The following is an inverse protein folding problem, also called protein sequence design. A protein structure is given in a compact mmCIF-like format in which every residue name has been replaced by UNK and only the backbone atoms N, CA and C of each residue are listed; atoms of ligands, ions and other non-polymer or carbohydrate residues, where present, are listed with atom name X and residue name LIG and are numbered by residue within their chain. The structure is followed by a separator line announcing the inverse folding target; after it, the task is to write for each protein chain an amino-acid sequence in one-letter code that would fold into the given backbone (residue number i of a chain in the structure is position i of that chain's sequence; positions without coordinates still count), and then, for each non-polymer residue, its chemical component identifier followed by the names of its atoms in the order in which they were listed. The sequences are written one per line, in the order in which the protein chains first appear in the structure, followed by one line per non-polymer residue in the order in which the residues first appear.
data_IF_267143159313
#
_entry.id   IF_267143159313
#
_cell.length_a   1.000
_cell.length_b   1.000
_cell.length_c   1.000
_cell.angle_alpha   90.00
_cell.angle_beta   90.00
_cell.angle_gamma   90.00
#
_symmetry.space_group_name_H-M   'P 1'
#
loop_
_entity.id
_entity.type
_entity.pdbx_description
1 polymer ?
#
# COMPACT_ATOMS: atom_id res chain seq x y z
N UNK A 1 -13.29 -17.51 79.68
CA UNK A 1 -11.40 -16.46 79.95
C UNK A 1 -10.80 -16.15 78.57
N UNK A 2 -10.81 -14.91 78.80
CA UNK A 2 -9.43 -14.45 78.28
C UNK A 2 -8.71 -15.13 77.26
N UNK A 3 -8.10 -14.09 76.17
CA UNK A 3 -7.73 -12.89 75.50
C UNK A 3 -6.61 -12.99 74.23
N UNK A 4 -6.57 -11.63 73.10
CA UNK A 4 -7.26 -10.75 73.12
C UNK A 4 -7.11 -10.59 71.20
N UNK A 5 -7.36 -9.18 70.83
CA UNK A 5 -7.03 -8.57 69.58
C UNK A 5 -6.17 -7.30 70.23
N UNK A 6 -5.03 -6.73 69.03
CA UNK A 6 -5.26 -6.34 67.75
C UNK A 6 -4.28 -5.94 66.83
N UNK A 7 -4.47 -5.69 65.60
CA UNK A 7 -3.46 -4.93 64.90
C UNK A 7 -2.45 -5.48 63.66
N UNK A 8 -1.84 -4.98 62.77
CA UNK A 8 -1.65 -3.58 62.21
C UNK A 8 -0.90 -3.51 60.66
N UNK A 9 -1.92 -2.89 59.87
CA UNK A 9 -1.09 -2.27 58.53
C UNK A 9 0.35 -3.42 57.72
N UNK A 10 0.66 -3.15 56.64
CA UNK A 10 0.45 -2.41 54.95
C UNK A 10 0.83 -2.98 54.23
N UNK A 11 0.36 -2.28 53.16
CA UNK A 11 0.85 -2.87 50.99
C UNK A 11 2.66 -2.78 51.77
N UNK A 12 3.08 -3.38 50.21
CA UNK A 12 3.77 -2.87 49.55
C UNK A 12 3.56 -4.57 48.23
N UNK A 13 3.54 -4.38 47.32
CA UNK A 13 3.68 -3.43 46.23
C UNK A 13 4.69 -4.66 45.00
N UNK A 14 4.08 -5.65 44.21
CA UNK A 14 4.90 -6.52 43.43
C UNK A 14 5.37 -5.71 41.52
N UNK A 15 6.52 -5.37 41.70
CA UNK A 15 6.34 -5.36 39.99
C UNK A 15 6.83 -6.50 39.15
N UNK A 16 6.26 -6.19 37.79
CA UNK A 16 6.02 -6.88 36.83
C UNK A 16 7.85 -7.28 36.17
N UNK A 17 8.08 -8.25 35.61
CA UNK A 17 9.46 -8.42 35.10
C UNK A 17 9.76 -7.73 34.32
N UNK A 18 10.27 -7.01 33.99
CA UNK A 18 10.86 -6.72 32.68
C UNK A 18 12.42 -7.28 31.86
N UNK A 19 12.21 -8.33 30.77
CA UNK A 19 13.37 -8.79 30.38
C UNK A 19 13.90 -7.95 29.66
N UNK A 20 15.31 -7.53 29.69
CA UNK A 20 16.29 -6.38 28.76
C UNK A 20 16.94 -7.19 27.97
N UNK A 21 17.01 -6.68 26.96
CA UNK A 21 18.13 -6.95 25.67
C UNK A 21 19.01 -6.15 25.94
N UNK A 22 20.13 -6.61 25.78
CA UNK A 22 21.72 -6.00 25.34
C UNK A 22 21.85 -5.18 23.85
N UNK A 23 21.76 -4.12 24.73
CA UNK A 23 22.22 -2.95 23.43
C UNK A 23 23.83 -3.44 23.39
N UNK A 24 24.47 -3.74 22.21
CA UNK A 24 25.07 -3.51 21.23
C UNK A 24 26.02 -1.99 21.13
N UNK A 25 26.96 -1.98 21.84
CA UNK A 25 27.43 -0.60 21.80
C UNK A 25 28.55 0.08 20.90
N UNK A 26 28.35 0.90 19.75
CA UNK A 26 29.38 1.27 18.65
C UNK A 26 30.80 1.38 19.63
N UNK A 27 31.70 1.53 19.34
CA UNK A 27 33.14 2.03 19.88
C UNK A 27 34.31 2.04 18.63
N UNK A 28 34.81 2.98 18.46
CA UNK A 28 35.43 2.81 16.98
C UNK A 28 37.39 3.35 16.93
N UNK A 29 37.86 2.59 15.94
CA UNK A 29 39.17 3.40 15.43
C UNK A 29 40.13 2.59 15.26
N UNK A 30 40.77 2.32 14.45
CA UNK A 30 42.15 3.26 13.20
C UNK A 30 43.20 2.17 14.27
N UNK A 31 44.37 1.52 13.74
CA UNK A 31 45.73 1.55 13.55
C UNK A 31 45.91 1.43 11.93
N UNK A 32 46.81 2.29 11.22
CA UNK A 32 47.40 2.05 10.00
C UNK A 32 49.09 1.82 10.22
N UNK A 33 49.63 0.88 9.11
CA UNK A 33 50.83 1.42 8.30
C UNK A 33 51.18 0.10 7.41
N UNK A 34 51.53 0.75 6.19
CA UNK A 34 52.82 0.37 5.44
C UNK A 34 53.41 -0.59 5.19
N UNK A 35 52.92 -1.10 3.98
CA UNK A 35 54.13 -1.35 2.24
C UNK A 35 55.13 -3.12 2.31
N UNK A 36 55.45 -3.09 1.57
CA UNK A 36 56.14 -2.84 0.52
C UNK A 36 56.33 -4.33 -0.60
N UNK A 37 56.63 -3.75 -2.01
CA UNK A 37 56.85 -4.60 -3.60
C UNK A 37 56.04 -5.88 -3.19
N UNK A 38 56.51 -6.57 -4.98
CA UNK A 38 56.60 -6.22 -6.32
C UNK A 38 55.90 -6.71 -7.74
N UNK A 39 56.93 -6.19 -8.49
CA UNK A 39 56.51 -6.29 -9.98
C UNK A 39 56.00 -7.51 -10.34
N UNK A 40 55.46 -7.73 -11.97
CA UNK A 40 55.46 -8.17 -12.80
C UNK A 40 55.23 -7.29 -13.89
N UNK A 41 55.68 -6.98 -15.29
CA UNK A 41 54.74 -6.30 -16.44
C UNK A 41 54.48 -7.02 -17.50
N UNK A 42 52.78 -6.97 -18.21
CA UNK A 42 52.89 -6.51 -19.66
C UNK A 42 52.66 -5.61 -20.10
N UNK A 43 52.55 -5.06 -21.31
CA UNK A 43 51.85 -3.80 -21.73
C UNK A 43 51.00 -3.79 -22.97
N UNK A 44 49.98 -3.44 -23.38
CA UNK A 44 49.57 -2.88 -24.93
C UNK A 44 49.15 -1.64 -24.97
N UNK A 45 49.34 -0.83 -25.90
CA UNK A 45 49.50 0.85 -25.36
C UNK A 45 48.31 1.82 -26.84
N UNK A 46 47.80 2.99 -26.19
CA UNK A 46 47.34 3.92 -27.14
C UNK A 46 45.83 4.04 -27.75
N UNK A 47 45.03 5.18 -27.77
CA UNK A 47 45.30 6.08 -27.31
C UNK A 47 45.06 7.47 -26.38
N UNK A 48 44.86 8.46 -26.26
CA UNK A 48 44.32 9.58 -25.56
C UNK A 48 43.28 10.19 -26.52
N UNK A 49 42.01 11.17 -26.17
CA UNK A 49 42.61 12.68 -25.37
C UNK A 49 41.30 13.22 -24.64
N UNK A 50 41.28 13.90 -23.78
CA UNK A 50 40.52 14.30 -22.92
C UNK A 50 41.20 16.25 -22.59
N UNK A 51 40.49 16.78 -21.69
CA UNK A 51 40.13 18.03 -22.75
C UNK A 51 40.51 19.58 -22.15
N UNK A 52 39.67 20.51 -22.52
CA UNK A 52 40.16 21.58 -22.19
C UNK A 52 38.76 23.21 -22.08
N UNK A 53 38.68 23.67 -21.05
CA UNK A 53 37.67 24.29 -21.00
C UNK A 53 38.07 25.53 -22.02
N UNK A 54 36.64 26.58 -21.76
CA UNK A 54 35.82 28.12 -21.23
C UNK A 54 34.55 28.31 -21.15
N UNK A 55 34.67 28.69 -20.29
CA UNK A 55 33.56 29.98 -19.96
C UNK A 55 33.48 31.02 -20.60
N UNK A 56 32.76 31.89 -20.78
CA UNK A 56 32.20 32.86 -20.06
C UNK A 56 30.82 33.39 -20.11
N UNK A 57 30.96 34.14 -18.51
CA UNK A 57 29.61 34.65 -18.38
C UNK A 57 29.97 36.83 -19.02
N UNK A 58 28.80 36.99 -19.52
CA UNK A 58 28.53 38.66 -18.48
C UNK A 58 27.43 38.91 -19.44
N UNK A 59 26.13 39.90 -18.08
CA UNK A 59 25.41 40.26 -18.48
C UNK A 59 24.76 41.26 -19.59
N UNK A 60 23.24 41.38 -20.24
CA UNK A 60 22.83 42.80 -20.13
C UNK A 60 21.22 42.34 -19.62
N UNK A 61 20.85 43.67 -19.84
CA UNK A 61 19.39 43.88 -19.25
C UNK A 61 18.83 45.32 -20.38
N UNK A 62 17.90 45.11 -20.97
CA UNK A 62 17.16 46.60 -21.49
C UNK A 62 15.68 46.14 -22.12
N UNK A 63 14.90 47.10 -21.75
CA UNK A 63 13.67 46.76 -21.72
C UNK A 63 13.22 47.86 -22.96
N UNK A 64 12.38 47.88 -23.74
CA UNK A 64 11.16 48.41 -24.63
C UNK A 64 9.61 48.17 -24.70
N UNK A 65 9.14 49.25 -25.29
CA UNK A 65 7.54 49.25 -24.79
C UNK A 65 6.70 48.96 -26.18
N UNK A 66 5.50 48.51 -26.31
CA UNK A 66 4.52 48.33 -27.04
C UNK A 66 4.22 49.50 -27.85
N UNK A 67 3.48 49.56 -29.23
CA UNK A 67 2.89 49.72 -29.52
C UNK A 67 1.30 49.17 -29.54
N UNK A 68 -0.05 50.14 -29.67
CA UNK A 68 -1.35 49.27 -30.11
C UNK A 68 -2.02 49.67 -31.28
N UNK A 69 -2.49 48.20 -31.65
CA UNK A 69 -3.99 48.37 -32.36
C UNK A 69 -3.53 48.15 -33.60
N UNK A 70 -3.97 47.93 -35.11
CA UNK A 70 -5.77 47.73 -35.03
C UNK A 70 -5.73 46.63 -36.11
N UNK A 71 -7.19 46.05 -35.71
CA UNK A 71 -8.35 45.80 -36.87
C UNK A 71 -8.58 44.56 -37.32
N UNK A 72 -9.54 43.90 -37.57
CA UNK A 72 -10.49 43.10 -38.12
C UNK A 72 -10.86 41.90 -37.77
N UNK A 73 -11.50 41.30 -36.86
CA UNK A 73 -12.22 39.88 -37.11
C UNK A 73 -13.18 39.69 -38.04
N UNK A 74 -13.05 38.10 -38.64
CA UNK A 74 -13.97 38.10 -39.46
C UNK A 74 -15.19 37.13 -38.88
N UNK A 75 -16.68 37.26 -39.10
CA UNK A 75 -17.43 36.53 -38.55
C UNK A 75 -17.79 35.27 -39.30
N UNK A 76 -17.29 34.45 -37.78
CA UNK A 76 -18.39 32.66 -38.57
C UNK A 76 -19.68 31.98 -37.80
N UNK A 77 -20.61 32.12 -38.29
CA UNK A 77 -21.62 31.86 -37.38
C UNK A 77 -21.06 29.95 -36.79
N UNK A 78 -21.50 29.87 -35.55
CA UNK A 78 -21.37 28.54 -35.34
C UNK A 78 -23.00 27.95 -34.86
N UNK A 79 -23.71 27.10 -35.95
CA UNK A 79 -24.64 26.44 -35.48
C UNK A 79 -23.88 25.35 -34.16
N UNK A 80 -24.81 25.39 -33.05
CA UNK A 80 -24.48 24.25 -31.90
C UNK A 80 -25.51 23.29 -32.97
N UNK A 81 -25.29 21.67 -33.00
CA UNK A 81 -25.98 21.15 -33.14
C UNK A 81 -26.81 20.43 -32.11
N UNK A 82 -27.66 19.49 -31.75
CA UNK A 82 -28.40 19.78 -30.35
C UNK A 82 -27.43 18.59 -29.78
N UNK A 83 -27.22 18.17 -28.47
CA UNK A 83 -26.50 17.28 -27.75
C UNK A 83 -27.56 16.35 -27.46
N UNK A 84 -27.77 15.20 -28.10
CA UNK A 84 -28.57 14.14 -27.17
C UNK A 84 -27.29 14.05 -26.64
N UNK A 85 -28.30 13.78 -25.24
CA UNK A 85 -27.49 12.75 -24.21
C UNK A 85 -27.44 11.62 -24.38
N UNK A 86 -26.93 10.55 -24.88
CA UNK A 86 -27.33 9.03 -25.23
C UNK A 86 -26.58 8.79 -23.38
N UNK A 87 -27.57 8.18 -22.69
CA UNK A 87 -27.10 7.86 -21.34
C UNK A 87 -27.19 6.13 -21.70
N UNK A 88 -25.61 5.78 -22.09
CA UNK A 88 -25.23 4.77 -22.11
C UNK A 88 -25.73 3.73 -20.52
N UNK A 89 -26.65 3.28 -20.28
CA UNK A 89 -26.44 2.44 -18.94
C UNK A 89 -25.24 2.15 -18.72
N UNK A 90 -24.84 1.81 -17.03
CA UNK A 90 -23.32 0.97 -17.01
C UNK A 90 -23.67 -0.56 -17.44
N UNK A 91 -22.47 -1.08 -17.83
CA UNK A 91 -22.67 -2.53 -18.48
C UNK A 91 -23.24 -3.29 -16.66
N UNK A 92 -24.53 -4.14 -17.00
CA UNK A 92 -25.04 -5.20 -16.02
C UNK A 92 -24.21 -5.42 -15.66
N UNK A 93 -23.70 -5.49 -14.51
CA UNK A 93 -22.65 -6.91 -13.50
C UNK A 93 -23.23 -7.98 -13.72
N UNK A 94 -22.91 -8.94 -13.93
CA UNK A 94 -24.22 -10.29 -13.86
C UNK A 94 -23.42 -10.97 -12.28
N UNK A 95 -24.13 -10.33 -11.28
CA UNK A 95 -24.03 -10.72 -10.04
C UNK A 95 -24.73 -12.34 -10.23
N UNK A 96 -23.98 -13.28 -10.57
CA UNK A 96 -24.00 -14.88 -10.07
C UNK A 96 -23.93 -14.88 -8.65
N UNK A 97 -25.20 -14.25 -7.82
CA UNK A 97 -25.41 -15.02 -6.17
C UNK A 97 -25.18 -16.63 -6.57
N UNK A 98 -24.15 -16.97 -6.39
CA UNK A 98 -24.57 -18.33 -6.11
C UNK A 98 -25.31 -19.12 -5.35
N UNK A 99 -26.46 -19.49 -5.21
CA UNK A 99 -27.46 -19.70 -4.44
C UNK A 99 -26.74 -21.26 -3.70
N UNK A 100 -25.06 -21.69 -3.60
CA UNK A 100 -25.09 -22.93 -2.66
C UNK A 100 -23.89 -21.41 -2.35
N UNK A 101 -23.07 -22.15 -1.30
CA UNK A 101 -21.82 -21.43 -0.54
C UNK A 101 -20.74 -21.83 -1.26
N UNK A 102 -20.13 -20.92 -2.24
CA UNK A 102 -18.58 -21.32 -2.78
C UNK A 102 -17.82 -22.32 -1.69
N UNK A 103 -17.41 -23.46 -2.29
CA UNK A 103 -16.85 -24.60 -1.58
C UNK A 103 -15.36 -24.47 -2.14
N UNK A 104 -14.91 -23.37 -3.05
CA UNK A 104 -13.84 -23.46 -3.64
C UNK A 104 -12.97 -21.85 -3.72
N UNK A 105 -12.19 -21.34 -3.55
CA UNK A 105 -12.18 -19.99 -4.04
C UNK A 105 -11.39 -19.61 -5.71
N UNK A 106 -12.35 -19.09 -6.10
CA UNK A 106 -12.16 -18.80 -7.30
C UNK A 106 -11.19 -17.82 -7.88
N UNK A 107 -10.76 -17.23 -7.18
CA UNK A 107 -9.48 -15.78 -7.41
C UNK A 107 -8.16 -16.29 -7.14
N UNK A 108 -7.43 -15.89 -8.04
CA UNK A 108 -5.90 -15.86 -8.22
C UNK A 108 -5.69 -17.30 -8.77
N UNK A 109 -7.01 -18.10 -9.09
CA UNK A 109 -6.15 -19.61 -9.77
C UNK A 109 -5.23 -19.11 -10.82
N UNK A 110 -5.52 -18.78 -11.77
CA UNK A 110 -5.09 -18.19 -13.14
C UNK A 110 -3.87 -17.25 -12.85
N UNK A 111 -3.61 -16.83 -12.13
CA UNK A 111 -1.89 -15.90 -11.49
C UNK A 111 -1.24 -16.88 -11.04
N UNK A 112 0.08 -17.68 -12.19
CA UNK A 112 0.88 -18.70 -11.37
C UNK A 112 1.71 -17.94 -10.83
N UNK A 113 2.12 -19.18 -9.49
CA UNK A 113 3.20 -19.24 -8.26
C UNK A 113 4.18 -18.47 -8.69
N UNK A 114 4.77 -16.97 -8.65
CA UNK A 114 5.09 -15.85 -8.77
C UNK A 114 6.48 -16.38 -8.26
N UNK A 115 7.02 -14.83 -8.20
CA UNK A 115 8.44 -14.39 -6.82
C UNK A 115 7.85 -14.69 -5.86
N UNK A 116 7.02 -13.49 -5.38
CA UNK A 116 6.30 -12.66 -3.81
C UNK A 116 6.10 -14.70 -3.47
N UNK A 117 5.60 -15.73 -3.81
CA UNK A 117 5.98 -17.09 -3.01
C UNK A 117 6.87 -18.25 -3.09
N UNK A 118 7.81 -16.93 -3.60
CA UNK A 118 8.91 -18.18 -3.41
C UNK A 118 10.33 -17.19 -3.20
N UNK A 119 9.84 -16.15 -2.87
CA UNK A 119 11.28 -14.98 -3.04
C UNK A 119 11.76 -15.18 -1.41
N UNK A 120 11.48 -16.00 -0.41
CA UNK A 120 12.06 -16.09 0.95
C UNK A 120 11.49 -17.39 1.08
N UNK A 121 12.56 -18.36 2.18
CA UNK A 121 11.57 -19.58 2.28
C UNK A 121 10.85 -19.24 3.48
N UNK A 122 9.59 -19.61 3.52
CA UNK A 122 8.57 -19.30 4.17
C UNK A 122 7.59 -18.59 3.62
N UNK A 123 7.65 -17.53 2.22
CA UNK A 123 6.96 -16.03 1.68
C UNK A 123 6.20 -17.02 0.92
N UNK A 124 4.96 -16.03 1.00
CA UNK A 124 3.39 -16.77 0.68
C UNK A 124 2.95 -15.70 -0.19
N UNK A 125 2.11 -16.11 -1.50
CA UNK A 125 1.53 -15.41 -2.60
C UNK A 125 -0.07 -14.89 -2.32
N UNK A 126 -0.65 -14.04 -3.08
CA UNK A 126 -2.15 -13.94 -2.37
C UNK A 126 -2.89 -14.31 -3.19
N UNK A 127 -2.96 -15.78 -3.28
CA UNK A 127 -3.71 -17.05 -3.13
C UNK A 127 -3.92 -17.55 -1.95
N UNK A 128 -5.45 -17.91 -1.45
CA UNK A 128 -5.62 -18.44 -0.41
C UNK A 128 -5.10 -19.76 -0.25
N UNK A 129 -3.90 -19.38 0.65
CA UNK A 129 -3.65 -21.04 1.64
C UNK A 129 -4.16 -21.17 2.92
N UNK A 130 -5.34 -20.84 3.43
CA UNK A 130 -5.81 -21.02 4.72
C UNK A 130 -6.26 -22.12 4.85
N UNK A 131 -6.89 -22.65 3.54
CA UNK A 131 -8.21 -23.59 3.97
C UNK A 131 -9.65 -23.10 3.87
N UNK A 132 -9.73 -21.55 4.98
CA UNK A 132 -11.03 -21.20 4.91
C UNK A 132 -11.60 -20.64 3.31
N UNK A 133 -12.60 -20.20 3.40
CA UNK A 133 -13.14 -20.18 1.52
C UNK A 133 -14.29 -18.54 1.92
N UNK A 134 -14.18 -17.85 1.37
CA UNK A 134 -15.18 -16.61 1.31
C UNK A 134 -16.71 -17.16 1.25
N UNK A 135 -17.54 -16.35 2.05
CA UNK A 135 -18.88 -17.14 1.65
C UNK A 135 -19.38 -16.44 0.10
N UNK A 136 -19.11 -15.37 0.12
CA UNK A 136 -19.50 -14.78 -1.05
C UNK A 136 -17.99 -13.76 -2.06
N UNK A 137 -17.52 -14.38 -3.19
CA UNK A 137 -16.91 -13.62 -3.80
C UNK A 137 -16.98 -12.71 -4.99
N UNK A 138 -16.63 -11.55 -5.81
CA UNK A 138 -17.11 -11.03 -6.24
C UNK A 138 -16.00 -10.58 -7.57
N UNK A 139 -16.38 -10.98 -8.71
CA UNK A 139 -15.13 -10.00 -10.00
C UNK A 139 -15.90 -8.93 -10.19
N UNK A 140 -14.93 -7.75 -9.20
CA UNK A 140 -15.19 -6.67 -9.56
C UNK A 140 -14.39 -5.64 -10.96
N UNK A 141 -13.72 -6.35 -11.44
CA UNK A 141 -13.06 -5.83 -13.03
C UNK A 141 -12.41 -7.12 -13.37
N UNK A 142 -11.60 -6.49 -14.63
CA UNK A 142 -10.50 -6.78 -15.13
C UNK A 142 -9.73 -6.26 -15.75
N UNK A 143 -8.42 -6.57 -14.80
CA UNK A 143 -6.75 -5.77 -15.41
C UNK A 143 -6.81 -5.95 -17.16
N UNK A 144 -5.56 -4.95 -17.16
CA UNK A 144 -5.54 -4.68 -18.94
C UNK A 144 -4.99 -5.83 -19.46
N UNK A 145 -4.38 -6.71 -18.98
CA UNK A 145 -4.04 -7.95 -19.60
C UNK A 145 -5.10 -9.25 -19.48
N UNK A 146 -6.21 -8.85 -19.05
CA UNK A 146 -7.36 -9.79 -19.20
C UNK A 146 -7.41 -10.81 -17.46
N UNK A 147 -6.98 -10.38 -16.64
CA UNK A 147 -7.05 -11.47 -15.56
C UNK A 147 -8.00 -10.42 -14.46
N UNK A 148 -9.17 -11.63 -13.79
CA UNK A 148 -10.29 -11.23 -13.03
C UNK A 148 -9.44 -10.17 -11.73
N UNK A 149 -10.25 -9.10 -11.77
CA UNK A 149 -9.97 -8.54 -10.21
C UNK A 149 -10.79 -8.84 -9.58
N UNK A 150 -10.79 -10.05 -7.69
CA UNK A 150 -11.36 -10.34 -7.22
C UNK A 150 -11.37 -9.44 -5.70
N UNK A 151 -13.18 -9.18 -5.12
CA UNK A 151 -13.14 -9.03 -4.18
C UNK A 151 -13.71 -10.27 -3.20
N UNK A 152 -13.44 -10.71 -2.14
CA UNK A 152 -13.61 -11.29 -1.22
C UNK A 152 -14.44 -10.77 -0.03
N UNK A 153 -15.52 -11.31 0.37
CA UNK A 153 -16.74 -10.69 1.60
C UNK A 153 -16.28 -12.09 2.45
N UNK A 154 -15.90 -11.07 3.83
CA UNK A 154 -15.97 -11.97 5.01
C UNK A 154 -16.38 -11.16 6.07
N UNK A 155 -16.83 -11.75 7.09
CA UNK A 155 -18.26 -11.96 8.22
C UNK A 155 -19.50 -10.95 7.96
N UNK A 156 -20.01 -10.50 8.71
CA UNK A 156 -21.55 -9.99 8.42
C UNK A 156 -22.02 -8.82 7.21
N UNK A 157 -22.86 -9.08 6.59
CA UNK A 157 -23.31 -8.26 5.47
C UNK A 157 -23.80 -7.01 5.74
N UNK A 158 -24.41 -7.22 6.92
CA UNK A 158 -25.10 -6.01 7.85
C UNK A 158 -24.02 -5.03 9.00
N UNK A 159 -24.90 -3.85 8.91
CA UNK A 159 -23.08 -3.29 9.87
C UNK A 159 -22.67 -2.33 9.50
N UNK A 160 -20.82 -2.16 9.93
CA UNK A 160 -19.89 -1.41 9.14
C UNK A 160 -19.44 -2.15 8.17
N UNK A 161 -18.91 -1.63 7.21
CA UNK A 161 -18.31 -2.79 6.05
C UNK A 161 -16.62 -1.90 6.07
N UNK A 162 -15.79 -2.49 6.37
CA UNK A 162 -14.01 -2.35 5.61
C UNK A 162 -13.53 -2.68 4.39
N UNK A 163 -12.79 -1.86 3.58
CA UNK A 163 -12.27 -2.00 2.37
C UNK A 163 -11.35 -2.25 2.77
N UNK A 164 -10.49 -3.53 2.39
CA UNK A 164 -8.94 -3.30 2.63
C UNK A 164 -8.28 -4.62 0.92
N UNK A 165 -7.69 -3.35 0.57
CA UNK A 165 -6.79 -3.57 -0.70
C UNK A 165 -5.51 -4.31 0.03
N UNK A 166 -5.04 -5.23 -0.46
CA UNK A 166 -3.68 -5.76 -0.48
C UNK A 166 -3.08 -5.20 -1.34
N UNK A 167 -2.34 -6.04 -2.15
CA UNK A 167 -1.69 -5.67 -3.02
C UNK A 167 -1.67 -4.54 -3.86
N UNK A 168 -1.26 -3.30 -4.14
CA UNK A 168 -1.40 -2.45 -4.96
C UNK A 168 -0.44 -1.97 -6.33
N UNK A 169 0.80 -2.24 -5.64
CA UNK A 169 2.10 -2.50 -6.26
C UNK A 169 2.75 -3.43 -6.44
N UNK A 170 2.73 -4.48 -7.69
CA UNK A 170 2.76 -5.77 -8.26
C UNK A 170 4.27 -5.93 -7.89
N UNK A 171 5.16 -5.96 -7.12
CA UNK A 171 6.70 -5.74 -7.03
C UNK A 171 6.35 -6.06 -5.19
N UNK A 172 5.37 -5.91 -4.90
CA UNK A 172 4.97 -5.80 -2.53
C UNK A 172 4.53 -6.82 -2.56
N UNK A 173 5.25 -7.95 -1.68
CA UNK A 173 4.97 -9.39 -1.27
C UNK A 173 4.42 -9.01 0.58
N UNK A 174 5.03 -8.70 1.10
CA UNK A 174 4.77 -8.49 2.15
C UNK A 174 2.47 -7.90 2.49
N UNK A 175 2.46 -7.69 1.71
CA UNK A 175 0.88 -7.19 1.74
C UNK A 175 0.33 -8.62 1.83
N UNK A 176 0.86 -10.01 1.55
CA UNK A 176 -0.41 -11.10 1.62
C UNK A 176 -0.29 -11.50 2.89
N UNK A 177 0.41 -11.39 3.79
CA UNK A 177 0.71 -11.67 5.38
C UNK A 177 -0.91 -10.81 5.97
N UNK A 178 -0.93 -9.89 5.85
CA UNK A 178 -1.96 -9.14 6.00
C UNK A 178 -3.63 -9.66 5.81
N UNK A 179 -3.51 -10.45 4.09
CA UNK A 179 -4.18 -11.00 3.70
C UNK A 179 -4.68 -12.17 4.23
N UNK A 180 -3.73 -13.08 3.95
CA UNK A 180 -4.06 -14.06 4.68
C UNK A 180 -4.51 -14.01 6.14
N UNK A 181 -3.77 -13.40 7.61
CA UNK A 181 -4.30 -12.86 8.57
C UNK A 181 -5.83 -12.78 8.14
N UNK A 182 -6.05 -11.78 7.68
CA UNK A 182 -7.74 -11.91 7.65
C UNK A 182 -8.60 -13.01 7.54
N UNK A 183 -8.19 -14.01 6.43
CA UNK A 183 -9.20 -15.12 5.77
C UNK A 183 -8.28 -16.19 6.91
N UNK A 184 -7.59 -16.13 7.51
CA UNK A 184 -7.27 -17.10 8.42
C UNK A 184 -8.38 -17.03 9.95
N UNK A 185 -8.85 -16.06 10.20
CA UNK A 185 -9.59 -15.42 10.88
C UNK A 185 -10.74 -14.37 10.69
N UNK A 186 -11.33 -14.56 9.93
CA UNK A 186 -12.70 -13.42 9.55
C UNK A 186 -13.49 -12.99 10.46
N UNK A 187 -13.73 -11.37 10.55
CA UNK A 187 -14.48 -10.97 11.92
C UNK A 187 -16.00 -11.23 11.64
N UNK A 188 -16.23 -11.41 12.79
CA UNK A 188 -17.82 -11.89 13.38
C UNK A 188 -18.81 -10.61 13.33
N UNK A 189 -18.46 -9.39 13.79
CA UNK A 189 -19.37 -8.44 14.15
C UNK A 189 -19.10 -7.31 13.51
N UNK A 190 -18.37 -6.94 11.86
CA UNK A 190 -18.34 -6.34 11.10
C UNK A 190 -17.81 -6.64 9.80
N UNK A 191 -18.40 -6.35 8.30
CA UNK A 191 -17.89 -7.36 7.07
C UNK A 191 -16.38 -6.71 6.46
N UNK A 192 -15.76 -7.15 6.00
CA UNK A 192 -14.65 -6.67 5.28
C UNK A 192 -14.53 -7.57 3.79
N UNK A 193 -14.07 -6.14 3.19
CA UNK A 193 -14.29 -6.37 1.67
C UNK A 193 -12.99 -6.35 1.32
N UNK A 194 -12.38 -7.54 0.96
CA UNK A 194 -11.07 -8.29 0.72
C UNK A 194 -10.28 -8.04 -0.57
N UNK A 195 -9.73 -7.09 -1.17
CA UNK A 195 -9.39 -7.45 -2.31
C UNK A 195 -7.58 -7.41 -2.71
N UNK A 196 -7.00 -8.82 -2.48
CA UNK A 196 -6.16 -9.70 -2.17
C UNK A 196 -4.93 -8.86 -3.18
N UNK A 197 -5.07 -8.55 -4.26
CA UNK A 197 -4.47 -7.76 -5.15
C UNK A 197 -5.29 -6.34 -5.89
N UNK A 198 -5.10 -5.37 -5.94
CA UNK A 198 -5.53 -4.64 -6.83
C UNK A 198 -5.07 -4.91 -8.55
N UNK A 199 -3.78 -5.12 -8.63
CA UNK A 199 -2.82 -5.21 -9.78
C UNK A 199 -2.31 -6.57 -9.75
N UNK A 200 -3.24 -7.51 -10.20
CA UNK A 200 -2.62 -8.91 -10.95
C UNK A 200 -1.99 -8.96 -11.78
N UNK A 201 -1.82 -8.21 -12.52
CA UNK A 201 -0.89 -7.95 -13.84
C UNK A 201 0.32 -7.56 -13.83
N UNK A 202 0.66 -6.48 -12.65
CA UNK A 202 1.65 -6.30 -11.82
C UNK A 202 2.19 -7.66 -11.11
N UNK A 203 1.06 -8.18 -10.34
CA UNK A 203 2.38 -9.41 -9.42
C UNK A 203 2.27 -9.99 -10.37
N UNK A 204 2.05 -10.93 -11.29
CA UNK A 204 2.14 -11.81 -12.16
C UNK A 204 3.46 -11.28 -13.24
N UNK A 205 4.08 -10.28 -13.56
CA UNK A 205 5.15 -9.49 -13.73
C UNK A 205 6.11 -9.15 -12.96
N UNK A 206 5.92 -9.25 -11.34
CA UNK A 206 6.40 -8.84 -10.61
C UNK A 206 7.25 -7.73 -10.74
N UNK A 207 6.40 -6.54 -11.05
CA UNK A 207 6.41 -5.00 -11.46
C UNK A 207 5.60 -4.12 -10.47
N UNK A 208 6.31 -2.97 -10.03
CA UNK A 208 5.00 -2.10 -9.54
C UNK A 208 4.05 -1.56 -10.05
N UNK A 209 4.09 -1.41 -11.48
CA UNK A 209 3.12 -0.90 -12.37
C UNK A 209 2.06 -1.40 -12.46
N UNK A 210 0.91 -0.86 -13.38
CA UNK A 210 0.29 -2.01 -14.17
C UNK A 210 0.94 -2.57 -15.53
N UNK A 211 0.28 -3.27 -16.47
CA UNK A 211 0.58 -3.36 -17.50
C UNK A 211 0.77 -2.85 -18.60
N UNK A 212 0.26 -1.16 -18.25
CA UNK A 212 0.28 -0.38 -19.53
C UNK A 212 1.43 0.65 -18.50
N UNK A 213 1.99 0.58 -17.43
CA UNK A 213 3.18 1.61 -16.98
C UNK A 213 2.59 2.27 -16.47
N UNK A 214 2.00 2.14 -15.77
CA UNK A 214 0.71 3.47 -14.79
C UNK A 214 1.20 3.02 -13.01
N UNK A 215 2.10 3.67 -12.08
CA UNK A 215 1.81 3.74 -11.21
C UNK A 215 -0.05 3.91 -10.78
N UNK A 216 -0.11 2.69 -10.09
CA UNK A 216 -1.72 2.57 -9.61
C UNK A 216 -1.79 3.30 -8.59
N UNK A 217 -0.96 3.79 -7.59
CA UNK A 217 -1.18 4.86 -6.65
C UNK A 217 -0.51 5.71 -6.93
N UNK A 218 -0.77 6.49 -8.25
CA UNK A 218 -0.79 7.73 -8.62
C UNK A 218 -2.39 8.15 -9.65
N UNK A 219 -3.27 7.07 -10.16
CA UNK A 219 -4.01 7.17 -10.52
C UNK A 219 -5.20 7.66 -10.09
N UNK A 220 -5.11 7.96 -8.82
CA UNK A 220 -6.68 8.03 -8.35
C UNK A 220 -7.39 9.47 -8.57
N UNK A 221 -7.20 10.77 -9.31
CA UNK A 221 -7.89 11.32 -9.59
C UNK A 221 -8.77 10.87 -11.48
N UNK A 222 -7.53 10.15 -11.95
CA UNK A 222 -7.73 9.68 -13.74
C UNK A 222 -8.41 8.59 -13.67
N UNK A 223 -8.47 7.68 -12.85
CA UNK A 223 -9.06 6.61 -13.25
C UNK A 223 -8.55 5.78 -14.74
N UNK A 224 -7.26 6.06 -15.11
CA UNK A 224 -7.04 5.65 -16.35
C UNK A 224 -6.87 4.47 -16.49
N UNK A 225 -6.86 3.92 -15.39
CA UNK A 225 -6.20 2.15 -15.68
C UNK A 225 -7.72 1.51 -15.22
N UNK A 226 -8.15 0.18 -15.44
CA UNK A 226 -9.12 -0.41 -15.06
C UNK A 226 -9.02 -1.02 -13.55
N UNK A 227 -8.07 -1.05 -13.68
CA UNK A 227 -7.85 -1.66 -12.21
C UNK A 227 -8.12 -0.45 -11.17
N UNK A 228 -7.77 0.74 -11.25
CA UNK A 228 -8.21 2.00 -10.73
C UNK A 228 -9.66 2.35 -10.60
N UNK A 229 -10.18 2.11 -11.67
CA UNK A 229 -11.83 1.82 -11.94
C UNK A 229 -12.62 0.84 -11.23
N UNK A 230 -11.94 -0.50 -11.21
CA UNK A 230 -12.42 -1.51 -10.09
C UNK A 230 -12.43 -0.79 -8.74
N UNK A 231 -11.23 -0.75 -7.99
CA UNK A 231 -11.11 -0.15 -6.63
C UNK A 231 -12.28 0.87 -6.99
N UNK A 232 -12.61 2.27 -7.39
CA UNK A 232 -13.53 3.50 -7.10
C UNK A 232 -15.03 2.48 -7.44
N UNK A 233 -15.72 2.06 -8.32
CA UNK A 233 -16.64 0.79 -8.26
C UNK A 233 -16.79 0.34 -7.41
N UNK A 234 -15.79 -0.64 -6.96
CA UNK A 234 -16.67 -1.07 -5.90
C UNK A 234 -16.75 -0.50 -4.38
N UNK A 235 -16.10 0.62 -3.84
CA UNK A 235 -15.96 1.87 -3.03
C UNK A 235 -17.00 2.40 -3.11
N UNK A 236 -17.77 2.93 -4.93
CA UNK A 236 -19.06 2.95 -4.95
C UNK A 236 -20.29 2.77 -4.65
N UNK A 237 -19.92 1.16 -4.61
CA UNK A 237 -20.80 0.38 -4.25
C UNK A 237 -20.67 -0.75 -2.78
N UNK A 238 -19.91 -0.55 -2.38
CA UNK A 238 -19.70 -0.96 -0.76
C UNK A 238 -20.22 0.24 0.50
N UNK A 239 -19.82 1.30 -0.09
CA UNK A 239 -20.02 2.58 1.07
C UNK A 239 -18.80 2.48 2.01
N UNK A 240 -17.67 2.09 1.92
CA UNK A 240 -17.16 1.41 3.14
C UNK A 240 -17.16 1.90 4.20
N UNK A 241 -16.63 2.67 5.64
CA UNK A 241 -16.79 2.94 6.83
C UNK A 241 -15.18 3.05 6.73
N UNK A 242 -14.45 2.95 6.16
CA UNK A 242 -13.04 2.64 6.36
C UNK A 242 -12.15 2.23 5.12
N UNK A 243 -11.37 2.26 4.21
CA UNK A 243 -10.49 1.40 3.78
C UNK A 243 -8.76 1.25 4.51
N UNK A 244 -8.49 0.28 4.15
CA UNK A 244 -7.13 -0.09 4.50
C UNK A 244 -6.03 -0.22 3.07
N UNK A 245 -4.94 0.12 2.52
CA UNK A 245 -4.46 0.28 1.41
C UNK A 245 -3.08 -0.35 2.16
N UNK A 246 -2.88 -1.62 1.70
CA UNK A 246 -1.42 -2.23 2.17
C UNK A 246 -0.61 -2.37 1.13
N UNK A 247 0.77 -1.89 1.62
CA UNK A 247 1.65 -1.53 1.43
C UNK A 247 2.83 -2.36 1.71
N UNK A 248 4.10 -2.05 0.94
CA UNK A 248 5.48 -2.32 1.53
C UNK A 248 6.86 -1.22 0.87
N UNK A 249 7.90 -1.50 0.90
CA UNK A 249 8.77 -1.62 2.32
C UNK A 249 9.37 -0.75 3.07
N UNK A 250 8.83 -0.10 3.38
CA UNK A 250 9.19 1.08 4.57
C UNK A 250 8.85 1.44 5.95
N UNK A 251 7.90 0.33 6.40
CA UNK A 251 7.70 -0.05 8.19
C UNK A 251 7.31 1.62 8.69
N UNK A 252 6.28 1.86 7.81
CA UNK A 252 5.33 3.35 8.58
C UNK A 252 3.82 2.90 8.82
N UNK A 253 3.19 3.29 9.08
CA UNK A 253 1.50 2.98 9.28
C UNK A 253 0.78 4.94 8.92
N UNK A 254 0.38 4.94 8.22
CA UNK A 254 -0.95 6.29 7.50
C UNK A 254 -1.73 6.31 7.89
N UNK A 255 -2.53 7.67 8.49
CA UNK A 255 -3.71 7.68 8.43
C UNK A 255 -3.97 8.73 7.69
N UNK A 256 -5.29 8.37 6.58
CA UNK A 256 -6.10 9.59 6.22
C UNK A 256 -7.36 9.99 6.06
N UNK A 257 -7.42 11.20 6.16
CA UNK A 257 -9.21 11.63 7.15
C UNK A 257 -10.15 10.88 7.96
N UNK A 258 -10.97 11.49 8.76
CA UNK A 258 -12.21 10.75 9.93
C UNK A 258 -11.12 10.75 11.36
N UNK A 259 -11.86 10.57 11.76
CA UNK A 259 -11.46 9.91 13.14
C UNK A 259 -11.42 8.14 13.20
N UNK A 260 -11.95 7.52 12.69
CA UNK A 260 -11.55 5.94 12.79
C UNK A 260 -10.35 5.67 11.71
N UNK A 261 -9.96 6.33 11.06
CA UNK A 261 -8.55 5.81 10.18
C UNK A 261 -7.42 6.67 11.22
N UNK A 262 -7.39 7.50 12.13
CA UNK A 262 -6.47 7.35 12.86
C UNK A 262 -6.59 6.69 14.49
N UNK A 263 -7.92 6.47 14.67
CA UNK A 263 -7.77 5.67 16.08
C UNK A 263 -7.24 4.01 15.79
N UNK A 264 -7.75 3.73 14.28
CA UNK A 264 -7.06 2.25 13.92
C UNK A 264 -5.63 2.21 13.52
N UNK A 265 -5.07 3.52 12.77
CA UNK A 265 -3.59 3.57 12.55
C UNK A 265 -3.05 3.46 13.96
N UNK A 266 -3.50 4.19 15.19
CA UNK A 266 -2.69 4.50 16.41
C UNK A 266 -2.73 3.12 16.76
N UNK A 267 -3.76 2.61 16.76
CA UNK A 267 -3.99 1.39 17.53
C UNK A 267 -2.99 0.18 16.92
N UNK A 268 -2.95 0.00 15.66
CA UNK A 268 -2.34 -0.54 14.28
C UNK A 268 -0.65 -0.36 15.37
N UNK A 269 -0.16 0.76 15.17
CA UNK A 269 1.41 1.67 15.29
C UNK A 269 1.43 1.14 16.72
N UNK A 270 0.51 1.17 17.96
CA UNK A 270 0.90 1.04 19.20
C UNK A 270 1.02 -1.02 18.93
N UNK A 271 0.51 -1.26 18.77
CA UNK A 271 0.42 -3.13 18.36
C UNK A 271 1.68 -3.95 17.96
N UNK A 272 2.53 -2.91 17.07
CA UNK A 272 3.80 -3.15 16.44
C UNK A 272 4.98 -1.98 17.03
N UNK A 273 4.96 -1.32 17.49
CA UNK A 273 5.58 -0.46 18.16
C UNK A 273 6.29 0.15 17.10
N UNK A 274 5.62 0.78 16.13
CA UNK A 274 6.15 1.76 14.81
C UNK A 274 6.50 2.86 15.39
N UNK A 275 7.08 3.79 14.67
CA UNK A 275 7.98 4.78 15.37
C UNK A 275 6.90 6.08 15.39
N UNK A 276 5.48 6.10 15.13
CA UNK A 276 4.58 6.68 15.23
C UNK A 276 3.42 6.91 13.68
N UNK A 277 2.18 7.52 13.84
CA UNK A 277 0.88 7.35 12.32
C UNK A 277 1.83 8.64 11.70
N UNK A 278 2.01 8.49 10.14
CA UNK A 278 2.14 9.37 9.11
C UNK A 278 0.62 10.15 9.12
N UNK A 279 0.86 11.47 8.23
CA UNK A 279 -0.09 12.11 7.98
C UNK A 279 0.01 11.23 6.24
N UNK A 280 -1.03 10.33 6.10
CA UNK A 280 -1.02 10.10 3.91
C UNK A 280 -1.97 10.99 3.70
N UNK A 281 -2.33 12.03 3.86
CA UNK A 281 -2.95 12.93 2.97
C UNK A 281 -2.22 13.67 2.23
N UNK A 282 -3.28 14.81 1.34
CA UNK A 282 -2.80 15.20 0.22
C UNK A 282 -1.16 15.85 -0.44
N UNK A 283 -0.92 15.15 -1.70
CA UNK A 283 0.19 15.33 -2.25
C UNK A 283 0.00 16.39 -3.53
N UNK A 284 0.89 17.31 -2.98
CA UNK A 284 0.58 18.64 -4.49
C UNK A 284 0.98 18.07 -5.65
N UNK A 285 0.78 17.14 -5.82
CA UNK A 285 1.45 16.44 -7.20
C UNK A 285 0.41 16.31 -8.67
N UNK A 286 -0.44 17.67 -8.70
CA UNK A 286 -1.43 17.33 -9.41
C UNK A 286 -2.56 16.55 -9.60
N UNK A 287 -2.87 15.63 -10.74
CA UNK A 287 -3.83 14.81 -10.90
C UNK A 287 -3.33 13.34 -10.33
N UNK A 288 -2.04 13.59 -10.43
CA UNK A 288 -0.89 12.11 -9.44
C UNK A 288 -1.51 11.59 -8.43
N UNK A 289 -3.00 11.61 -7.86
CA UNK A 289 -2.78 11.27 -6.82
C UNK A 289 -3.30 9.92 -6.39
N UNK A 290 -3.09 9.76 -5.19
CA UNK A 290 -3.07 7.96 -4.83
C UNK A 290 -4.61 7.99 -4.74
N UNK A 291 -4.48 6.14 -4.30
CA UNK A 291 -6.10 5.50 -4.43
C UNK A 291 -6.78 6.05 -3.25
N UNK A 292 -6.43 6.25 -2.34
CA UNK A 292 -7.51 6.72 -1.02
C UNK A 292 -7.95 8.37 -0.71
N UNK A 293 -6.71 9.22 -2.06
CA UNK A 293 -7.78 10.67 -2.47
C UNK A 293 -9.17 10.22 -3.34
N UNK A 294 -8.24 9.47 -4.38
CA UNK A 294 -9.40 9.07 -5.57
C UNK A 294 -10.56 8.48 -4.51
N UNK A 295 -10.76 7.15 -3.97
CA UNK A 295 -11.95 7.31 -3.23
C UNK A 295 -12.41 8.59 -1.97
N UNK A 296 -12.63 9.43 -2.01
CA UNK A 296 -12.38 11.09 -2.13
C UNK A 296 -13.88 11.45 -2.94
N UNK A 297 -13.40 11.41 -3.99
CA UNK A 297 -13.83 11.69 -4.91
C UNK A 297 -15.67 10.61 -5.37
N UNK A 298 -15.20 9.67 -4.82
CA UNK A 298 -16.22 9.01 -5.12
C UNK A 298 -17.51 9.09 -3.36
N UNK A 299 -16.40 9.19 -2.25
CA UNK A 299 -16.97 8.92 -1.30
C UNK A 299 -16.46 10.60 -0.13
N UNK A 300 -17.27 11.25 -0.69
CA UNK A 300 -16.47 12.85 0.19
C UNK A 300 -16.06 13.24 2.02
N UNK A 301 -14.47 12.45 1.68
CA UNK A 301 -14.12 12.40 2.99
C UNK A 301 -14.03 11.25 3.52
N UNK A 302 -13.65 10.37 3.03
CA UNK A 302 -13.97 8.75 2.71
C UNK A 302 -12.61 8.70 4.07
N UNK A 303 -12.59 8.34 5.22
CA UNK A 303 -11.12 7.95 5.79
C UNK A 303 -10.71 6.49 5.00
N UNK A 304 -9.13 6.77 5.36
CA UNK A 304 -8.15 5.44 5.30
C UNK A 304 -7.00 4.79 5.60
N UNK A 305 -6.69 4.54 6.13
CA UNK A 305 -4.90 3.97 6.70
C UNK A 305 -3.80 2.97 5.57
N UNK A 306 -2.99 3.11 5.99
CA UNK A 306 -2.07 2.98 5.02
C UNK A 306 -1.02 2.18 5.61
N UNK A 307 -0.78 0.94 5.75
CA UNK A 307 0.16 -0.08 6.06
C UNK A 307 1.27 -0.09 5.07
N UNK A 308 2.18 0.02 5.76
CA UNK A 308 4.29 -0.15 4.83
C UNK A 308 4.85 -0.95 5.42
N UNK A 309 4.65 -2.10 5.13
CA UNK A 309 5.49 -3.25 5.89
C UNK A 309 7.19 -3.21 5.63
N UNK A 310 8.04 -3.60 6.31
CA UNK A 310 8.84 -3.88 6.17
C UNK A 310 9.25 -4.94 4.97
N UNK A 311 10.02 -5.04 3.71
CA UNK A 311 10.20 -6.38 2.77
C UNK A 311 10.70 -7.32 3.26
N UNK A 312 9.86 -8.62 3.19
CA UNK A 312 10.61 -10.36 3.29
C UNK A 312 11.64 -10.42 3.07
N UNK A 313 12.28 -9.77 2.04
CA UNK A 313 13.35 -10.14 1.01
C UNK A 313 14.07 -9.02 0.58
N UNK A 314 15.38 -8.68 0.00
CA UNK A 314 16.06 -7.53 -0.54
C UNK A 314 15.46 -7.68 -2.53
N UNK A 315 14.90 -8.45 -2.74
CA UNK A 315 14.38 -8.67 -3.92
C UNK A 315 12.84 -7.56 -4.28
N UNK A 316 11.86 -8.22 -3.18
CA UNK A 316 10.84 -7.44 -2.90
C UNK A 316 10.90 -5.73 -2.90
N UNK A 317 9.84 -5.72 -3.79
CA UNK A 317 10.30 -3.93 -4.32
C UNK A 317 11.88 -3.47 -4.32
N UNK A 318 12.13 -4.01 -5.67
CA UNK A 318 13.54 -3.47 -6.10
C UNK A 318 13.67 -2.78 -6.66
N UNK A 319 13.37 -1.67 -6.52
CA UNK A 319 13.07 -0.35 -6.87
C UNK A 319 12.65 0.66 -6.61
N UNK A 320 12.10 0.81 -4.81
CA UNK A 320 11.23 1.89 -4.71
C UNK A 320 11.15 3.34 -4.86
N UNK A 321 10.49 3.71 -4.91
CA UNK A 321 10.78 5.12 -5.34
C UNK A 321 11.91 5.95 -4.33
N UNK A 322 11.87 5.75 -2.93
CA UNK A 322 12.67 6.17 -2.21
C UNK A 322 13.86 4.82 -1.84
N UNK A 323 14.67 4.34 -2.53
CA UNK A 323 15.51 3.38 -1.97
C UNK A 323 15.94 3.25 -0.68
N UNK A 324 16.06 4.42 0.02
CA UNK A 324 17.25 4.93 1.21
C UNK A 324 15.83 4.88 2.40
N UNK A 325 14.89 4.45 2.60
CA UNK A 325 13.91 4.29 3.59
C UNK A 325 13.70 2.43 3.39
N UNK A 326 14.10 1.87 2.39
CA UNK A 326 13.38 0.19 2.11
C UNK A 326 13.93 -0.32 3.38
N UNK A 327 13.30 -0.89 3.94
CA UNK A 327 13.41 -2.01 5.38
C UNK A 327 12.99 -3.54 4.40
N UNK A 328 13.94 -4.50 5.01
CA UNK A 328 14.10 -5.58 5.19
C UNK A 328 13.73 -6.31 6.74
N UNK A 329 13.57 -7.44 6.68
CA UNK A 329 13.01 -8.34 7.77
C UNK A 329 12.62 -9.26 7.23
N UNK A 330 12.50 -10.14 8.46
CA UNK A 330 12.25 -12.06 8.19
C UNK A 330 10.94 -12.23 8.09
N UNK A 331 10.19 -13.45 6.81
CA UNK A 331 8.81 -13.57 6.91
C UNK A 331 8.45 -13.97 8.30
N UNK A 332 9.02 -14.82 9.05
CA UNK A 332 8.71 -14.96 10.62
C UNK A 332 7.89 -13.02 11.14
N UNK A 333 9.07 -12.15 11.19
CA UNK A 333 8.73 -10.85 11.57
C UNK A 333 7.43 -9.93 10.92
N UNK A 334 7.23 -10.15 9.34
CA UNK A 334 6.22 -9.38 8.35
C UNK A 334 4.50 -10.57 9.36
N UNK A 335 4.99 -11.89 8.98
CA UNK A 335 3.73 -12.52 9.44
C UNK A 335 2.90 -12.59 11.37
N UNK A 336 3.87 -11.62 11.87
CA UNK A 336 3.82 -11.71 13.20
C UNK A 336 3.29 -9.77 13.05
N UNK A 337 3.53 -8.86 12.42
CA UNK A 337 3.08 -7.49 11.98
C UNK A 337 1.68 -7.96 11.64
N UNK A 338 1.58 -8.18 10.48
CA UNK A 338 0.07 -8.47 10.11
C UNK A 338 -0.77 -9.04 11.02
N UNK A 339 -0.88 -10.17 11.68
CA UNK A 339 -1.29 -10.54 12.71
C UNK A 339 -1.70 -9.76 13.73
N UNK A 340 -0.53 -8.65 14.24
CA UNK A 340 -1.06 -7.95 15.59
C UNK A 340 -1.67 -6.40 14.42
N UNK A 341 -1.40 -6.30 12.89
CA UNK A 341 -2.49 -4.75 13.02
C UNK A 341 -3.87 -5.13 12.22
N UNK A 342 -4.19 -6.74 12.04
CA UNK A 342 -5.14 -7.26 12.02
C UNK A 342 -5.68 -7.21 13.10
N UNK A 343 -5.37 -7.68 14.42
CA UNK A 343 -6.05 -7.69 16.06
C UNK A 343 -6.09 -6.19 16.48
N UNK A 344 -5.08 -5.66 16.18
CA UNK A 344 -5.23 -3.99 16.71
C UNK A 344 -6.53 -3.04 15.91
N UNK A 345 -7.10 -3.62 13.82
CA UNK A 345 -8.21 -2.78 13.08
C UNK A 345 -9.83 -3.77 14.24
N UNK A 346 -9.25 -4.79 14.06
CA UNK A 346 -10.72 -5.83 14.84
C UNK A 346 -11.00 -5.04 16.58
N UNK A 347 -9.91 -4.97 17.33
CA UNK A 347 -10.13 -4.08 18.58
C UNK A 347 -10.88 -2.88 18.67
N UNK A 348 -10.35 -2.04 17.48
CA UNK A 348 -11.02 -0.99 16.92
C UNK A 348 -12.13 -1.10 16.51
N UNK A 349 -12.66 -1.97 15.77
CA UNK A 349 -13.99 -1.72 15.15
C UNK A 349 -14.98 -2.59 16.17
N UNK A 350 -14.92 -3.39 17.13
CA UNK A 350 -15.49 -4.05 18.36
C UNK A 350 -15.52 -5.49 18.06
N UNK A 351 -14.61 -6.04 17.85
CA UNK A 351 -14.74 -7.51 18.09
C UNK A 351 -14.56 -8.21 19.29
N UNK A 352 -14.99 -8.92 19.80
CA UNK A 352 -14.85 -9.56 20.92
C UNK A 352 -13.51 -10.62 21.76
#
# INVERSE_FOLDING_TARGET
MSHDVPGERAQVGAEPVRRAHPRLSKAAAAVASATWCALVVAACTSANASPTDTDPTTTSAASTTAPAASTTQPTTTSTTPPSTTTTTPLPEVTTTIADAPNTVDPSYADIPVGVCDTIAPGAIGFRNDTGNVAPLYSQIGTSWEGRPIWAEHWGPEDGPQVLVLGQVHGDECAPAWFVQAIREQPPTTFGIWLVATANPDGLAAHTRRTAQGIDLNRDGFRWETPEAQAVMDLTAQVRPVLTIHVHSPYEWIGAHNGGLARDVAQAMNDAVGFRGVYNAGTVDNGDLAFLWEGQELVLPGHPSVLIEFPAVADAESPAPPDPSQKTVTSVDDVAWLAVRMRDALYDVMGEP
#
